data_IF_618126584288
#
_entry.id   IF_618126584288
#
_cell.length_a   1.000
_cell.length_b   1.000
_cell.length_c   1.000
_cell.angle_alpha   90.00
_cell.angle_beta   90.00
_cell.angle_gamma   90.00
#
_symmetry.space_group_name_H-M   'P 1'
#
loop_
_entity.id
_entity.type
_entity.pdbx_description
1 polymer ?
#
# COMPACT_ATOMS: atom_id res chain seq x y z
N UNK A 1 -21.88 -11.63 23.71
CA UNK A 1 -20.50 -10.88 22.62
C UNK A 1 -21.38 -10.32 21.64
N UNK A 2 -21.08 -9.01 21.88
CA UNK A 2 -21.76 -8.63 20.82
C UNK A 2 -20.43 -8.36 19.67
N UNK A 3 -20.59 -8.54 18.92
CA UNK A 3 -19.81 -8.24 17.46
C UNK A 3 -20.19 -7.12 17.08
N UNK A 4 -19.48 -6.28 17.39
CA UNK A 4 -19.13 -4.90 16.68
C UNK A 4 -19.69 -4.80 15.15
N UNK A 5 -20.60 -4.70 14.40
CA UNK A 5 -20.64 -4.51 13.28
C UNK A 5 -19.63 -3.58 13.12
N UNK A 6 -18.64 -3.34 12.28
CA UNK A 6 -17.95 -2.33 11.77
C UNK A 6 -18.69 -2.28 10.27
N UNK A 7 -19.05 -1.13 10.12
CA UNK A 7 -20.11 -0.60 9.23
C UNK A 7 -18.43 -0.69 7.88
N UNK A 8 -18.36 -1.66 7.14
CA UNK A 8 -17.45 -1.68 6.24
C UNK A 8 -17.92 -0.17 5.21
N UNK A 9 -16.80 0.96 5.26
CA UNK A 9 -16.57 2.23 4.39
C UNK A 9 -15.90 1.83 3.81
N UNK A 10 -16.18 1.56 2.83
CA UNK A 10 -15.32 2.04 1.25
C UNK A 10 -14.22 3.13 0.98
N UNK A 11 -14.44 3.92 1.42
CA UNK A 11 -13.69 5.26 2.27
C UNK A 11 -12.53 4.74 3.09
N UNK A 12 -13.02 4.16 4.21
CA UNK A 12 -11.68 3.57 4.96
C UNK A 12 -11.00 2.41 4.13
N UNK A 13 -11.60 1.60 3.52
CA UNK A 13 -10.88 0.77 3.10
C UNK A 13 -9.97 1.10 1.96
N UNK A 14 -10.14 2.15 1.00
CA UNK A 14 -9.36 2.74 0.26
C UNK A 14 -8.19 3.47 0.98
N UNK A 15 -8.53 4.06 2.26
CA UNK A 15 -7.47 4.99 3.18
C UNK A 15 -6.13 4.00 3.86
N UNK A 16 -7.35 3.19 4.25
CA UNK A 16 -6.41 1.56 4.65
C UNK A 16 -5.22 1.27 3.46
N UNK A 17 -5.78 0.33 2.50
CA UNK A 17 -4.89 -0.47 1.46
C UNK A 17 -3.40 0.91 1.06
N UNK A 18 -4.17 2.07 0.73
CA UNK A 18 -3.00 2.94 0.73
C UNK A 18 -1.78 3.37 1.52
N UNK A 19 -2.54 3.86 2.88
CA UNK A 19 -1.79 3.80 3.60
C UNK A 19 -0.68 2.57 4.25
N UNK A 20 -1.01 1.16 4.30
CA UNK A 20 -0.20 -0.32 4.20
C UNK A 20 0.82 0.09 3.37
N UNK A 21 0.74 0.72 1.78
CA UNK A 21 2.02 0.81 1.10
C UNK A 21 2.95 1.65 2.18
N UNK A 22 2.63 2.73 2.53
CA UNK A 22 3.98 3.38 3.44
C UNK A 22 4.20 4.50 2.63
N UNK A 23 5.30 4.72 2.69
CA UNK A 23 5.98 6.33 2.52
C UNK A 23 5.99 6.35 0.66
N UNK A 24 6.39 5.07 0.61
CA UNK A 24 6.62 4.49 -1.19
C UNK A 24 5.72 5.00 -1.83
N UNK A 25 4.19 4.58 -1.35
CA UNK A 25 3.07 4.91 -2.43
C UNK A 25 2.62 3.87 -3.24
N UNK A 26 1.30 3.59 -3.64
CA UNK A 26 0.64 2.40 -4.02
C UNK A 26 0.42 3.09 -5.84
N UNK A 27 0.99 2.62 -6.67
CA UNK A 27 0.35 2.55 -7.69
C UNK A 27 -1.04 2.48 -8.13
N UNK A 28 -1.79 2.97 -9.28
CA UNK A 28 -3.32 2.74 -9.57
C UNK A 28 -3.63 0.82 -9.49
N UNK A 29 -2.70 0.30 -10.25
CA UNK A 29 -2.83 -1.16 -10.75
C UNK A 29 -3.18 -1.87 -9.35
N UNK A 30 -1.78 -1.58 -8.17
CA UNK A 30 -1.45 -2.14 -7.32
C UNK A 30 -3.11 -1.88 -6.26
N UNK A 31 -3.23 -0.90 -6.30
CA UNK A 31 -4.71 -0.53 -5.58
C UNK A 31 -5.32 -1.55 -5.76
N UNK A 32 -5.86 -1.91 -6.85
CA UNK A 32 -6.48 -2.82 -7.73
C UNK A 32 -6.70 -4.00 -7.28
N UNK A 33 -5.40 -4.59 -7.38
CA UNK A 33 -5.21 -5.82 -6.76
C UNK A 33 -5.29 -6.36 -5.53
N UNK A 34 -4.61 -5.27 -4.56
CA UNK A 34 -4.53 -5.23 -3.23
C UNK A 34 -6.53 -5.07 -2.68
N UNK A 35 -7.31 -4.35 -2.92
CA UNK A 35 -8.58 -4.48 -3.29
C UNK A 35 -9.33 -5.71 -3.37
N UNK A 36 -8.87 -5.95 -4.31
CA UNK A 36 -9.33 -7.70 -4.80
C UNK A 36 -9.00 -8.43 -3.90
N UNK A 37 -7.94 -8.45 -3.59
CA UNK A 37 -7.14 -9.83 -2.37
C UNK A 37 -7.79 -9.63 -1.21
N UNK A 38 -8.26 -8.40 -0.93
CA UNK A 38 -8.74 -7.91 0.92
C UNK A 38 -9.96 -9.09 1.29
N UNK A 39 -9.97 -10.11 2.26
CA UNK A 39 -11.21 -10.54 2.54
C UNK A 39 -12.30 -10.15 2.53
N UNK A 40 -12.55 -8.96 3.01
CA UNK A 40 -13.78 -8.18 3.34
C UNK A 40 -13.40 -6.78 2.41
N UNK A 41 -14.45 -6.35 0.85
CA UNK A 41 -13.97 -5.19 0.42
C UNK A 41 -15.48 -5.11 0.16
N UNK A 42 -16.12 -3.26 0.74
CA UNK A 42 -17.23 -3.61 0.31
C UNK A 42 -17.39 -3.27 -1.40
N UNK A 43 -16.62 -2.26 -2.24
CA UNK A 43 -16.83 -2.09 -3.43
C UNK A 43 -15.59 -2.57 -4.34
N UNK A 44 -15.36 -3.66 -4.61
CA UNK A 44 -14.43 -4.07 -5.55
C UNK A 44 -14.36 -3.63 -6.99
N UNK A 45 -13.06 -3.76 -7.39
CA UNK A 45 -12.29 -3.24 -8.61
C UNK A 45 -12.75 -3.82 -9.60
N UNK A 46 -13.96 -4.39 -10.13
CA UNK A 46 -13.78 -5.72 -11.03
C UNK A 46 -14.32 -5.15 -12.29
N UNK A 47 -14.73 -3.25 -12.77
CA UNK A 47 -15.40 -3.23 -13.89
C UNK A 47 -14.55 -1.44 -13.80
N UNK A 48 -14.80 -1.51 -15.28
CA UNK A 48 -14.13 0.48 -15.31
C UNK A 48 -14.94 1.70 -14.76
N UNK A 49 -16.43 0.77 -15.02
CA UNK A 49 -17.35 1.78 -13.54
C UNK A 49 -16.80 2.37 -12.28
N UNK A 50 -16.86 0.47 -12.01
CA UNK A 50 -16.14 0.77 -10.43
C UNK A 50 -14.96 1.02 -10.09
N UNK A 51 -13.91 0.98 -10.87
CA UNK A 51 -12.24 1.39 -11.10
C UNK A 51 -12.39 3.01 -10.62
N UNK A 52 -13.71 3.80 -11.42
CA UNK A 52 -13.89 4.83 -11.68
C UNK A 52 -14.27 5.97 -10.60
N UNK A 53 -15.17 5.00 -10.05
CA UNK A 53 -16.54 5.64 -8.92
C UNK A 53 -14.44 5.35 -7.75
N UNK A 54 -14.19 4.65 -7.56
CA UNK A 54 -13.19 4.25 -6.65
C UNK A 54 -12.48 5.21 -6.64
N UNK A 55 -11.74 5.69 -7.55
CA UNK A 55 -10.69 6.42 -7.89
C UNK A 55 -11.29 8.03 -8.02
N UNK A 56 -12.26 8.37 -8.01
CA UNK A 56 -12.86 9.81 -7.81
C UNK A 56 -13.11 9.69 -6.54
N UNK A 57 -13.41 9.02 -5.54
CA UNK A 57 -13.30 8.59 -4.15
C UNK A 57 -11.76 8.90 -3.57
N UNK A 58 -10.88 8.29 -4.29
CA UNK A 58 -9.32 8.48 -3.80
C UNK A 58 -8.72 9.98 -4.62
N UNK A 59 -9.15 10.62 -5.26
CA UNK A 59 -8.94 12.17 -5.67
C UNK A 59 -9.37 13.07 -5.23
N UNK A 60 -10.69 12.36 -4.49
CA UNK A 60 -11.51 13.53 -3.57
C UNK A 60 -10.81 13.80 -2.20
N UNK A 61 -9.97 12.71 -1.91
CA UNK A 61 -9.48 12.48 -0.52
C UNK A 61 -8.54 13.57 0.24
N UNK A 62 -8.39 14.52 1.20
CA UNK A 62 -7.07 15.60 0.95
C UNK A 62 -6.40 15.16 1.72
N UNK A 63 -6.13 13.47 2.53
CA UNK A 63 -4.99 13.53 3.02
C UNK A 63 -4.55 12.50 2.03
N UNK A 64 -4.60 12.26 1.03
CA UNK A 64 -3.95 11.56 -0.24
C UNK A 64 -3.09 12.79 -0.98
N UNK A 65 -1.61 12.05 -0.73
CA UNK A 65 -0.80 13.01 -2.20
C UNK A 65 -0.55 11.88 -3.04
N UNK A 66 -0.53 12.51 -4.55
CA UNK A 66 0.13 12.35 -5.86
C UNK A 66 1.44 12.20 -6.02
N UNK A 67 2.41 11.26 -6.44
CA UNK A 67 3.70 11.68 -6.98
C UNK A 67 3.85 10.87 -8.14
N UNK A 68 4.44 11.52 -8.95
CA UNK A 68 5.35 10.83 -10.02
C UNK A 68 6.79 10.18 -9.66
N UNK A 69 7.21 8.86 -10.09
CA UNK A 69 8.34 8.27 -9.68
C UNK A 69 9.01 8.92 -10.92
N UNK A 70 10.75 8.73 -10.73
CA UNK A 70 11.43 8.72 -12.20
C UNK A 70 11.38 7.87 -13.21
N UNK A 71 10.86 6.73 -12.63
CA UNK A 71 10.97 5.15 -13.93
C UNK A 71 9.20 4.85 -12.73
N UNK A 72 8.29 3.86 -14.26
CA UNK A 72 7.12 3.00 -13.50
C UNK A 72 8.10 2.12 -12.47
N UNK A 73 6.92 1.31 -11.93
CA UNK A 73 7.16 0.20 -11.09
C UNK A 73 6.83 -0.65 -11.54
N UNK A 74 7.42 -2.00 -10.85
CA UNK A 74 7.05 -3.50 -11.04
C UNK A 74 6.03 -3.44 -10.68
N UNK A 75 5.00 -4.58 -11.74
CA UNK A 75 3.82 -5.16 -11.02
C UNK A 75 3.60 -5.82 -9.57
N UNK A 76 3.13 -5.17 -8.54
CA UNK A 76 2.83 -6.29 -7.68
C UNK A 76 2.74 -7.79 -7.51
N UNK A 77 3.27 -8.52 -6.52
CA UNK A 77 3.04 -10.06 -6.79
C UNK A 77 2.70 -10.02 -4.89
N UNK A 78 1.74 -10.32 -5.15
CA UNK A 78 1.01 -11.21 -4.13
C UNK A 78 1.47 -12.39 -3.44
N UNK A 79 2.03 -12.64 -2.35
CA UNK A 79 2.70 -13.70 -2.00
C UNK A 79 1.37 -14.57 -0.92
N UNK A 80 1.16 -15.52 -0.97
CA UNK A 80 0.28 -15.89 0.34
C UNK A 80 0.82 -17.20 0.35
N UNK A 81 0.84 -17.50 1.63
CA UNK A 81 1.75 -18.57 2.19
C UNK A 81 0.93 -20.02 2.64
N UNK A 82 -0.30 -19.95 2.53
CA UNK A 82 -1.54 -20.77 2.46
C UNK A 82 -1.46 -21.85 0.83
N UNK A 83 -1.53 -20.77 -0.28
CA UNK A 83 -0.99 -21.58 -1.50
C UNK A 83 -0.05 -22.32 -1.57
N UNK A 84 1.33 -21.90 -0.54
CA UNK A 84 2.29 -22.86 -0.90
C UNK A 84 2.52 -23.92 0.41
N UNK A 85 1.78 -25.06 -0.05
CA UNK A 85 1.80 -26.13 0.73
C UNK A 85 2.31 -27.70 -0.22
N UNK A 86 3.11 -28.62 0.25
CA UNK A 86 3.57 -29.60 -0.41
C UNK A 86 1.78 -30.22 -0.18
N UNK A 87 1.93 -31.93 -0.43
CA UNK A 87 0.44 -32.75 -0.16
C UNK A 87 0.46 -33.27 1.10
N UNK A 88 1.89 -33.36 1.80
CA UNK A 88 1.88 -33.38 3.15
C UNK A 88 1.43 -32.20 4.68
N UNK A 89 0.82 -30.85 3.26
CA UNK A 89 0.61 -29.86 4.21
C UNK A 89 1.84 -28.95 4.98
N UNK A 90 2.91 -29.27 4.58
CA UNK A 90 4.47 -28.38 5.14
C UNK A 90 4.37 -27.57 4.12
N UNK A 91 4.65 -26.10 4.98
CA UNK A 91 4.74 -24.88 4.59
C UNK A 91 6.03 -25.18 3.29
N UNK A 92 5.94 -24.85 2.09
CA UNK A 92 7.28 -24.71 1.32
C UNK A 92 7.61 -23.39 0.90
N UNK A 93 8.78 -22.79 0.66
CA UNK A 93 9.37 -21.44 -0.02
C UNK A 93 8.41 -21.23 -1.37
N UNK A 94 8.04 -20.18 -1.46
CA UNK A 94 7.55 -20.13 -3.27
C UNK A 94 8.67 -19.78 -3.66
N UNK A 95 8.35 -20.13 -5.08
CA UNK A 95 9.07 -19.56 -6.78
C UNK A 95 8.46 -17.76 -6.44
N UNK A 96 9.26 -16.94 -6.15
CA UNK A 96 9.37 -15.47 -6.53
C UNK A 96 9.59 -15.57 -8.00
N UNK A 97 9.16 -14.64 -8.39
CA UNK A 97 9.91 -14.40 -9.51
C UNK A 97 10.70 -13.26 -9.54
N UNK A 98 11.63 -13.39 -10.41
CA UNK A 98 12.88 -12.71 -10.10
C UNK A 98 12.58 -11.13 -10.21
N UNK A 99 11.58 -10.45 -10.80
CA UNK A 99 11.47 -9.31 -11.16
C UNK A 99 10.29 -8.76 -9.48
N UNK A 100 9.87 -9.40 -8.81
CA UNK A 100 9.55 -9.31 -7.67
C UNK A 100 9.96 -8.27 -6.85
N UNK A 101 9.22 -6.79 -6.61
CA UNK A 101 9.40 -5.68 -5.53
C UNK A 101 10.22 -6.25 -4.60
N UNK A 102 11.08 -5.87 -4.09
CA UNK A 102 11.68 -6.21 -2.33
C UNK A 102 11.52 -5.15 -1.85
N UNK A 103 10.85 -4.74 -0.67
CA UNK A 103 10.80 -3.55 -0.13
C UNK A 103 12.30 -3.18 0.41
N UNK A 104 12.96 -2.66 0.14
CA UNK A 104 14.12 -2.09 0.22
C UNK A 104 13.83 -0.93 1.79
N UNK A 105 14.82 -1.26 2.38
CA UNK A 105 15.04 -0.67 3.78
C UNK A 105 15.71 0.64 3.50
N UNK A 106 15.69 1.98 3.27
CA UNK A 106 15.72 3.26 3.19
C UNK A 106 14.97 4.37 3.55
N UNK A 107 15.55 4.36 5.16
CA UNK A 107 14.74 5.14 5.93
C UNK A 107 14.79 6.58 5.50
N UNK A 108 13.72 7.36 5.73
CA UNK A 108 13.40 8.63 5.50
C UNK A 108 12.50 9.07 6.72
N UNK A 109 13.53 10.24 7.50
CA UNK A 109 13.12 11.40 8.65
C UNK A 109 13.17 12.58 8.19
N UNK A 110 12.20 13.22 6.96
CA UNK A 110 12.14 14.75 6.20
C UNK A 110 10.87 14.98 6.23
N UNK A 111 10.86 16.42 5.86
CA UNK A 111 9.64 16.94 6.24
C UNK A 111 8.52 16.51 6.95
N UNK A 112 8.30 15.85 8.41
CA UNK A 112 7.28 15.05 8.42
C UNK A 112 7.05 14.21 8.19
N UNK A 113 7.66 13.37 7.75
CA UNK A 113 7.22 12.29 7.19
C UNK A 113 8.66 11.05 7.78
N UNK A 114 8.10 10.05 8.27
CA UNK A 114 8.72 8.51 8.52
C UNK A 114 8.37 7.60 7.65
N UNK A 115 9.27 6.90 7.12
CA UNK A 115 8.91 6.07 6.34
C UNK A 115 10.26 4.51 5.60
N UNK A 116 10.39 4.39 4.59
CA UNK A 116 10.97 4.02 4.56
C UNK A 116 10.55 3.94 2.51
N UNK A 117 11.66 4.64 1.66
CA UNK A 117 11.20 5.34 0.45
C UNK A 117 12.45 5.72 -0.62
N UNK A 118 13.20 4.85 -1.24
CA UNK A 118 14.52 5.26 -1.96
C UNK A 118 14.35 5.94 -2.69
N UNK A 119 13.26 6.54 -3.35
CA UNK A 119 12.78 7.41 -4.18
C UNK A 119 12.28 9.28 -3.72
N UNK A 120 12.51 8.62 -2.39
CA UNK A 120 11.92 9.92 -1.94
C UNK A 120 12.45 11.67 -2.16
N UNK A 121 13.51 11.70 -2.27
CA UNK A 121 13.82 13.08 -3.13
C UNK A 121 13.81 12.77 -4.74
N UNK A 122 13.32 12.36 -5.07
CA UNK A 122 13.75 11.65 -6.89
C UNK A 122 12.10 12.13 -7.43
N UNK A 123 10.83 11.45 -6.27
CA UNK A 123 9.86 11.93 -7.11
C UNK A 123 9.01 13.78 -6.97
N UNK A 124 7.92 13.88 -7.68
CA UNK A 124 8.09 15.10 -8.16
C UNK A 124 6.30 15.60 -7.61
N UNK A 125 5.80 15.95 -6.74
CA UNK A 125 4.47 16.31 -6.60
C UNK A 125 3.63 16.78 -7.71
N UNK A 126 2.19 15.88 -7.79
CA UNK A 126 1.29 16.19 -8.56
C UNK A 126 0.15 16.08 -8.80
N UNK A 127 0.07 16.33 -7.25
CA UNK A 127 -1.20 16.25 -6.48
C UNK A 127 -2.67 17.14 -7.24
N UNK A 128 -1.95 18.50 -7.53
CA UNK A 128 -3.32 19.59 -8.46
C UNK A 128 -3.53 19.22 -10.06
N UNK A 129 -2.88 17.78 -10.29
CA UNK A 129 -2.28 17.72 -11.57
C UNK A 129 -3.31 16.62 -12.02
N UNK A 130 -3.11 16.00 -10.90
CA UNK A 130 -3.95 14.52 -10.56
C UNK A 130 -5.65 14.52 -10.14
N UNK A 131 -5.46 15.36 -8.98
CA UNK A 131 -6.93 15.80 -8.45
C UNK A 131 -7.91 16.35 -9.78
N UNK A 132 -9.18 15.50 -10.34
CA UNK A 132 -10.61 15.93 -11.03
C UNK A 132 -9.98 15.40 -12.25
N UNK A 133 -9.02 14.22 -12.56
CA UNK A 133 -8.67 13.96 -14.21
C UNK A 133 -9.19 12.43 -13.62
N UNK A 134 -9.48 11.65 -14.72
CA UNK A 134 -10.31 10.27 -15.19
C UNK A 134 -8.98 9.08 -14.84
N UNK A 135 -9.37 8.44 -13.84
CA UNK A 135 -8.54 7.09 -13.88
C UNK A 135 -7.78 6.65 -15.23
N UNK A 136 -8.77 6.66 -16.40
CA UNK A 136 -8.10 6.62 -17.73
C UNK A 136 -7.18 6.98 -18.41
N UNK A 137 -7.84 8.46 -18.40
CA UNK A 137 -6.76 9.65 -18.39
C UNK A 137 -4.90 9.59 -17.43
N UNK A 138 -5.42 9.05 -16.17
CA UNK A 138 -4.13 8.83 -15.63
C UNK A 138 -3.49 8.37 -15.50
N UNK A 139 -3.83 6.68 -15.83
CA UNK A 139 -3.30 5.36 -16.48
C UNK A 139 -2.98 6.03 -17.72
N UNK A 140 -3.16 6.72 -18.34
CA UNK A 140 -2.48 6.27 -19.94
C UNK A 140 -1.12 7.78 -19.66
N UNK A 141 -1.17 8.48 -19.12
CA UNK A 141 -0.58 10.03 -19.13
C UNK A 141 0.43 9.42 -17.79
N UNK A 142 0.35 8.26 -16.86
CA UNK A 142 1.56 8.16 -15.79
C UNK A 142 1.85 6.92 -15.72
N UNK A 143 0.69 6.02 -15.78
CA UNK A 143 0.93 4.57 -15.61
C UNK A 143 1.20 4.09 -14.39
N UNK A 144 2.17 2.95 -14.16
CA UNK A 144 2.98 2.89 -12.95
C UNK A 144 4.09 4.16 -12.33
N UNK A 145 4.32 4.77 -13.12
CA UNK A 145 4.70 5.96 -12.77
C UNK A 145 4.30 6.87 -11.19
N UNK A 146 2.81 6.85 -11.69
CA UNK A 146 1.84 7.44 -10.75
C UNK A 146 2.15 6.45 -9.43
N UNK A 147 2.17 6.77 -8.38
CA UNK A 147 1.84 6.48 -6.71
C UNK A 147 0.92 7.38 -6.21
N UNK A 148 0.63 6.61 -5.03
CA UNK A 148 -0.63 7.85 -4.05
C UNK A 148 0.27 7.49 -2.78
N UNK A 149 -0.01 8.66 -2.00
CA UNK A 149 0.81 8.29 -0.26
C UNK A 149 -0.22 8.63 0.31
N UNK A 150 -0.97 8.22 1.42
CA UNK A 150 -1.38 8.76 2.39
C UNK A 150 -0.17 9.60 3.30
N UNK A 151 -1.17 10.20 3.99
CA UNK A 151 -0.59 11.46 5.03
C UNK A 151 -0.26 10.57 6.43
N UNK A 152 1.43 11.07 6.82
CA UNK A 152 2.00 10.78 8.07
C UNK A 152 1.25 10.11 8.80
N UNK A 153 0.36 10.87 9.27
CA UNK A 153 -1.14 10.45 10.27
C UNK A 153 -1.97 9.70 9.94
N UNK A 154 -2.45 9.85 8.98
CA UNK A 154 -3.03 8.08 8.02
C UNK A 154 -2.63 6.89 7.97
N UNK A 155 -0.76 6.99 7.66
CA UNK A 155 0.11 5.49 7.70
C UNK A 155 -0.19 5.58 8.87
N UNK A 156 0.47 6.46 9.69
CA UNK A 156 0.71 5.88 11.16
C UNK A 156 -0.45 5.00 12.00
N UNK A 157 -1.65 5.79 11.97
CA UNK A 157 -3.25 4.95 12.21
C UNK A 157 -3.80 3.58 11.61
N UNK A 158 -2.66 3.55 10.24
CA UNK A 158 -2.85 2.25 9.56
C UNK A 158 -2.24 0.95 10.23
N UNK A 159 -1.07 1.57 10.50
CA UNK A 159 -0.10 1.08 11.62
C UNK A 159 0.02 0.56 12.94
N UNK A 160 -1.07 1.13 13.31
CA UNK A 160 -1.56 1.14 14.96
C UNK A 160 -2.78 0.90 15.53
N UNK A 161 -3.22 0.75 16.76
CA UNK A 161 -4.11 0.61 17.11
C UNK A 161 -4.95 2.02 16.97
N UNK A 162 -5.68 2.16 17.07
CA UNK A 162 -7.12 3.01 17.22
C UNK A 162 -6.84 3.78 18.47
N UNK A 163 -6.84 5.29 19.17
CA UNK A 163 -6.22 5.21 20.60
C UNK A 163 -5.35 5.14 21.23
N UNK A 164 -4.01 4.14 20.50
CA UNK A 164 -2.74 4.05 21.26
C UNK A 164 -1.81 5.45 21.31
N UNK A 165 -2.14 6.33 22.54
CA UNK A 165 -1.27 7.05 23.01
C UNK A 165 -0.01 7.24 23.36
N UNK A 166 1.07 5.71 22.75
CA UNK A 166 2.49 5.62 22.82
C UNK A 166 3.32 6.20 21.57
N UNK A 167 2.13 6.75 21.05
CA UNK A 167 3.46 7.39 19.48
C UNK A 167 4.27 8.44 19.12
N UNK A 168 4.44 9.00 20.90
CA UNK A 168 5.36 10.13 20.70
C UNK A 168 7.00 9.80 20.49
N UNK A 169 7.12 8.70 20.42
CA UNK A 169 8.51 7.85 20.80
C UNK A 169 9.03 6.87 19.78
N UNK A 170 8.05 6.60 18.38
CA UNK A 170 8.75 5.97 17.75
C UNK A 170 9.86 6.18 17.02
N UNK A 171 11.03 5.16 16.76
CA UNK A 171 12.27 5.87 16.04
C UNK A 171 11.50 5.30 14.95
N UNK A 172 12.64 6.17 13.61
CA UNK A 172 12.55 5.64 11.90
C UNK A 172 12.89 4.23 11.83
N UNK A 173 13.53 3.65 12.17
CA UNK A 173 13.91 1.94 12.69
C UNK A 173 12.62 1.07 12.61
N UNK A 174 11.95 1.23 13.95
CA UNK A 174 10.18 0.81 14.24
C UNK A 174 9.52 1.16 13.37
N UNK A 175 9.27 2.08 13.13
CA UNK A 175 8.47 2.95 11.73
C UNK A 175 8.61 1.85 10.74
N UNK A 176 9.91 1.91 10.10
CA UNK A 176 10.51 1.17 8.23
C UNK A 176 9.64 -0.14 9.09
N UNK A 177 9.70 -0.81 10.25
CA UNK A 177 9.32 -2.09 10.21
C UNK A 177 8.31 -2.49 10.69
N UNK A 178 7.43 -1.46 10.89
CA UNK A 178 6.27 -1.32 11.16
C UNK A 178 5.26 -1.53 9.79
N UNK A 179 5.98 -0.62 8.39
CA UNK A 179 5.46 -0.61 7.42
C UNK A 179 5.77 -1.60 6.98
N UNK A 180 7.14 -1.92 6.65
CA UNK A 180 6.93 -3.83 6.28
C UNK A 180 5.78 -4.54 6.98
N UNK A 181 6.19 -5.02 8.16
CA UNK A 181 4.86 -5.65 8.70
C UNK A 181 3.60 -5.39 7.94
N UNK A 182 2.71 -4.01 7.61
CA UNK A 182 1.93 -3.61 7.16
C UNK A 182 1.39 -4.08 5.96
N UNK A 183 2.59 -3.78 5.21
CA UNK A 183 2.75 -4.75 3.63
C UNK A 183 2.59 -5.96 3.75
N UNK A 184 2.40 -6.61 4.46
CA UNK A 184 2.26 -7.70 4.61
C UNK A 184 1.10 -8.23 4.48
N UNK A 185 0.20 -7.60 5.14
CA UNK A 185 -1.29 -7.66 5.64
C UNK A 185 -1.33 -8.73 6.39
N UNK A 186 -2.42 -10.07 6.08
CA UNK A 186 -2.47 -11.10 6.59
C UNK A 186 -1.38 -12.29 6.09
N UNK A 187 -0.50 -11.92 5.44
CA UNK A 187 -0.09 -13.24 4.68
C UNK A 187 1.73 -13.26 5.17
N UNK A 188 1.81 -12.50 5.81
CA UNK A 188 3.11 -12.39 5.91
C UNK A 188 4.04 -11.46 4.87
N UNK A 189 5.70 -11.73 5.04
CA UNK A 189 6.22 -11.15 3.88
C UNK A 189 7.35 -12.31 3.84
N UNK A 190 7.91 -13.15 2.63
CA UNK A 190 8.87 -13.87 2.23
C UNK A 190 10.24 -13.80 2.68
N UNK A 191 10.80 -14.08 3.43
CA UNK A 191 12.64 -13.50 4.19
C UNK A 191 13.49 -14.19 3.98
N UNK A 192 14.07 -13.97 2.68
CA UNK A 192 14.90 -14.76 2.25
C UNK A 192 16.43 -15.23 2.52
N UNK A 193 16.34 -15.78 3.72
CA UNK A 193 17.15 -16.03 4.18
C UNK A 193 18.30 -17.27 3.35
N UNK A 194 19.31 -16.00 2.43
CA UNK A 194 20.10 -16.49 2.00
C UNK A 194 21.27 -17.48 2.37
N UNK A 195 21.37 -18.28 2.65
CA UNK A 195 22.67 -19.12 3.39
C UNK A 195 22.43 -19.06 4.96
N UNK A 196 22.10 -20.27 5.25
CA UNK A 196 22.70 -21.48 6.44
C UNK A 196 23.83 -22.24 5.88
#
# INVERSE_FOLDING_TARGET
MAFGLYQSNYIKELEEEIALEGLEGITIDALWVRLLDRPSCTIRPTTDQTKAFLWQAVTAMENMKFYLLPFPRPPIFIFRRLDSMDEMGNFIEPEVPANSYTYPHFPIEADGNLGSCPLYNQRVDITSQVRGVSVQFAQDEWGSGLVIVADQKTRLQALTEPHSNQLSDITIKQYCFLERVGRSRQHGEVTQGKTG
#
